data_IF_048001281889
#
_entry.id   IF_048001281889
#
_cell.length_a   1.000
_cell.length_b   1.000
_cell.length_c   1.000
_cell.angle_alpha   90.00
_cell.angle_beta   90.00
_cell.angle_gamma   90.00
#
_symmetry.space_group_name_H-M   'P 1'
#
loop_
_entity.id
_entity.type
_entity.pdbx_description
1 polymer ?
#
# COMPACT_ATOMS: atom_id res chain seq x y z
N UNK A 1 31.75 -16.15 11.22
CA UNK A 1 31.08 -14.96 10.78
C UNK A 1 29.89 -15.28 9.71
N UNK A 2 28.34 -15.49 10.45
CA UNK A 2 27.59 -15.75 9.58
C UNK A 2 27.69 -14.84 8.30
N UNK A 3 27.97 -15.99 7.00
CA UNK A 3 27.57 -15.23 5.70
C UNK A 3 26.35 -14.40 5.29
N UNK A 4 26.41 -13.33 5.15
CA UNK A 4 25.42 -12.83 4.92
C UNK A 4 23.80 -13.72 3.80
N UNK A 5 22.73 -13.67 4.31
CA UNK A 5 22.01 -14.29 3.72
C UNK A 5 21.91 -13.90 2.27
N UNK A 6 22.06 -14.59 1.21
CA UNK A 6 22.67 -14.14 -0.45
C UNK A 6 21.11 -13.96 -0.97
N UNK A 7 20.30 -14.00 -0.64
CA UNK A 7 18.42 -13.35 -1.03
C UNK A 7 18.06 -12.40 0.32
N UNK A 8 17.49 -10.89 0.30
CA UNK A 8 17.22 -10.50 1.37
C UNK A 8 15.38 -10.36 1.87
N UNK A 9 14.80 -10.64 2.54
CA UNK A 9 13.36 -10.46 2.27
C UNK A 9 12.84 -9.51 1.61
N UNK A 10 13.36 -7.85 1.19
CA UNK A 10 12.88 -7.41 0.27
C UNK A 10 13.00 -7.86 -1.26
N UNK A 11 14.26 -8.27 -1.33
CA UNK A 11 14.01 -8.53 -2.90
C UNK A 11 13.16 -9.89 -3.29
N UNK A 12 12.63 -10.64 -1.80
CA UNK A 12 11.74 -11.45 -2.52
C UNK A 12 10.21 -11.20 -2.50
N UNK A 13 10.01 -10.26 -1.47
CA UNK A 13 8.92 -9.02 -1.62
C UNK A 13 8.28 -8.36 -2.89
N UNK A 14 9.51 -8.03 -3.45
CA UNK A 14 9.86 -7.42 -5.32
C UNK A 14 9.57 -8.52 -5.77
N UNK A 15 9.95 -9.03 -6.09
CA UNK A 15 9.33 -10.61 -7.22
C UNK A 15 8.14 -10.81 -6.85
N UNK A 16 7.91 -10.70 -5.76
CA UNK A 16 6.48 -11.50 -5.03
C UNK A 16 5.40 -10.30 -5.80
N UNK A 17 5.38 -8.49 -5.47
CA UNK A 17 4.72 -8.06 -6.15
C UNK A 17 4.79 -7.79 -7.25
N UNK A 18 6.28 -7.79 -8.01
CA UNK A 18 5.99 -8.14 -9.58
C UNK A 18 5.11 -8.98 -10.29
N UNK A 19 5.21 -10.39 -9.58
CA UNK A 19 4.31 -11.73 -9.74
C UNK A 19 3.18 -11.22 -9.85
N UNK A 20 2.70 -10.59 -9.06
CA UNK A 20 1.22 -10.19 -8.54
C UNK A 20 0.79 -9.32 -9.60
N UNK A 21 1.73 -8.44 -9.57
CA UNK A 21 1.32 -7.63 -11.40
C UNK A 21 1.32 -7.56 -12.73
N UNK A 22 1.70 -8.64 -12.83
CA UNK A 22 1.80 -9.44 -13.93
C UNK A 22 0.70 -10.27 -14.15
N UNK A 23 0.59 -11.32 -12.72
CA UNK A 23 -0.47 -12.84 -12.85
C UNK A 23 -0.90 -12.93 -12.10
N UNK A 24 -1.38 -11.96 -11.47
CA UNK A 24 -2.27 -11.84 -10.05
C UNK A 24 -1.95 -12.49 -9.06
N UNK A 25 -2.99 -12.28 -7.93
CA UNK A 25 -2.84 -13.12 -6.63
C UNK A 25 -2.38 -14.34 -6.88
N UNK A 26 -2.87 -15.13 -7.74
CA UNK A 26 -2.33 -16.46 -7.97
C UNK A 26 -1.29 -17.14 -8.33
N UNK A 27 -0.14 -15.96 -9.13
CA UNK A 27 1.11 -15.79 -9.25
C UNK A 27 1.92 -16.06 -8.23
N UNK A 28 1.38 -15.26 -7.20
CA UNK A 28 2.46 -15.53 -5.95
C UNK A 28 2.42 -16.80 -5.12
N UNK A 29 3.26 -17.73 -5.99
CA UNK A 29 3.42 -18.70 -5.27
C UNK A 29 4.93 -19.19 -4.54
N UNK A 30 4.95 -19.88 -3.73
CA UNK A 30 6.24 -20.04 -3.10
C UNK A 30 7.75 -20.52 -4.18
N UNK A 31 7.56 -21.26 -5.12
CA UNK A 31 8.15 -21.72 -6.33
C UNK A 31 8.29 -20.40 -7.14
N UNK A 32 7.57 -20.27 -7.65
CA UNK A 32 7.57 -18.64 -8.54
C UNK A 32 8.43 -17.82 -8.16
N UNK A 33 8.46 -17.35 -6.73
CA UNK A 33 9.16 -16.23 -5.95
C UNK A 33 10.35 -16.64 -6.01
N UNK A 34 10.66 -18.19 -5.24
CA UNK A 34 12.55 -18.29 -5.35
C UNK A 34 12.67 -18.21 -6.62
N UNK A 35 12.21 -19.23 -7.38
CA UNK A 35 12.48 -19.15 -9.02
C UNK A 35 12.78 -17.89 -9.65
N UNK A 36 12.33 -16.47 -9.33
CA UNK A 36 12.13 -15.27 -9.64
C UNK A 36 12.95 -14.62 -9.78
N UNK A 37 14.14 -14.78 -8.14
CA UNK A 37 15.44 -14.44 -7.81
C UNK A 37 16.27 -15.52 -7.90
N UNK A 38 16.33 -16.62 -8.45
CA UNK A 38 17.27 -17.54 -8.46
C UNK A 38 17.25 -18.30 -7.39
N UNK A 39 16.68 -18.25 -5.95
CA UNK A 39 17.15 -19.11 -4.76
C UNK A 39 16.49 -20.46 -4.99
N UNK A 40 17.21 -21.11 -4.34
CA UNK A 40 16.32 -22.74 -3.70
C UNK A 40 15.20 -22.41 -3.15
N UNK A 41 14.46 -22.96 -3.66
CA UNK A 41 13.09 -23.13 -2.45
C UNK A 41 12.92 -23.23 -1.27
N UNK A 42 13.34 -24.43 -0.65
CA UNK A 42 14.00 -24.43 0.88
C UNK A 42 14.31 -22.92 1.18
N UNK A 43 15.16 -21.98 0.89
CA UNK A 43 15.33 -20.85 1.21
C UNK A 43 14.27 -19.79 1.24
N UNK A 44 12.95 -19.92 0.44
CA UNK A 44 12.16 -19.58 0.70
C UNK A 44 10.87 -19.75 1.74
N UNK A 45 11.14 -21.13 2.09
CA UNK A 45 10.17 -21.57 2.96
C UNK A 45 10.60 -21.30 4.69
N UNK A 46 12.19 -21.33 4.52
CA UNK A 46 13.22 -20.81 5.92
C UNK A 46 12.17 -19.30 6.49
N UNK A 47 11.84 -18.08 5.59
CA UNK A 47 11.84 -16.59 5.45
C UNK A 47 10.39 -16.53 5.69
N UNK A 48 9.48 -17.16 4.88
CA UNK A 48 8.14 -17.67 5.23
C UNK A 48 7.55 -18.85 4.68
N UNK A 49 7.13 -19.34 6.34
CA UNK A 49 6.76 -20.90 6.54
C UNK A 49 5.27 -21.23 6.11
N UNK A 50 4.99 -20.18 4.74
CA UNK A 50 3.67 -20.54 4.31
C UNK A 50 3.22 -19.40 3.04
N UNK A 51 2.20 -20.17 2.30
CA UNK A 51 2.33 -18.94 1.09
C UNK A 51 1.51 -17.57 2.21
N UNK A 52 0.66 -17.57 2.72
CA UNK A 52 -0.15 -16.88 3.22
C UNK A 52 0.73 -16.06 4.30
N UNK A 53 2.05 -16.78 4.82
CA UNK A 53 2.52 -15.79 5.27
C UNK A 53 3.79 -14.58 4.22
N UNK A 54 4.08 -15.21 3.16
CA UNK A 54 4.59 -14.13 2.40
C UNK A 54 3.63 -13.71 1.78
N UNK A 55 2.19 -13.50 1.35
CA UNK A 55 1.50 -12.84 0.96
C UNK A 55 0.75 -11.43 2.34
N UNK A 56 0.45 -12.00 3.36
CA UNK A 56 0.49 -11.21 4.60
C UNK A 56 1.98 -9.98 4.88
N UNK A 57 3.51 -10.60 4.36
CA UNK A 57 4.39 -9.94 4.71
C UNK A 57 4.12 -8.98 3.69
N UNK A 58 4.26 -9.37 2.25
CA UNK A 58 4.03 -8.35 1.05
C UNK A 58 2.78 -7.19 1.21
N UNK A 59 2.06 -7.53 1.61
CA UNK A 59 0.83 -6.55 1.88
C UNK A 59 1.36 -5.51 3.47
N UNK A 60 2.18 -6.13 4.48
CA UNK A 60 2.59 -5.47 5.51
C UNK A 60 3.22 -4.38 4.69
N UNK A 61 4.43 -4.98 4.35
CA UNK A 61 5.60 -4.19 3.74
C UNK A 61 4.66 -3.07 3.00
N UNK A 62 3.96 -3.35 1.98
CA UNK A 62 3.53 -2.73 0.75
C UNK A 62 3.08 -1.18 1.66
N UNK A 63 1.63 -1.68 2.46
CA UNK A 63 0.89 -1.07 3.41
C UNK A 63 1.73 0.29 4.29
N UNK A 64 2.61 -0.60 5.05
CA UNK A 64 3.43 0.30 5.96
C UNK A 64 4.35 1.27 5.18
N UNK A 65 4.76 0.92 4.00
CA UNK A 65 5.11 1.99 3.31
C UNK A 65 4.53 2.96 3.11
N UNK A 66 3.44 2.56 2.08
CA UNK A 66 2.32 3.75 1.89
C UNK A 66 2.19 5.20 2.91
N UNK A 67 2.07 4.33 3.95
CA UNK A 67 0.82 4.65 5.12
C UNK A 67 2.48 5.50 5.99
N UNK A 68 3.39 5.04 6.11
CA UNK A 68 4.27 6.05 6.27
C UNK A 68 4.94 7.35 5.97
N UNK A 69 4.88 7.16 3.94
CA UNK A 69 5.13 8.62 3.49
C UNK A 69 3.71 9.69 3.63
N UNK A 70 2.60 8.68 3.54
CA UNK A 70 0.91 9.23 3.85
C UNK A 70 1.12 10.40 5.22
N UNK A 71 1.34 9.62 5.98
CA UNK A 71 1.33 10.03 7.74
C UNK A 71 2.38 11.18 7.31
N UNK A 72 3.55 11.50 7.22
CA UNK A 72 4.97 12.21 6.94
C UNK A 72 4.30 13.29 6.43
N UNK A 73 3.15 13.16 4.79
CA UNK A 73 3.09 14.46 4.18
C UNK A 73 2.04 15.10 5.02
N UNK A 74 1.21 14.60 5.30
CA UNK A 74 -0.35 15.15 6.01
C UNK A 74 0.04 15.64 7.56
N UNK A 75 1.07 15.00 7.93
CA UNK A 75 2.08 15.68 9.42
C UNK A 75 2.57 16.86 9.26
N UNK A 76 2.74 17.43 7.81
CA UNK A 76 3.77 18.53 7.31
C UNK A 76 2.79 19.41 7.13
N UNK A 77 1.33 19.44 6.51
CA UNK A 77 0.52 20.24 6.66
C UNK A 77 -0.26 20.94 7.84
N UNK A 78 -0.49 22.37 7.51
CA UNK A 78 -1.24 23.13 8.53
C UNK A 78 -2.85 23.53 8.00
N UNK A 79 -3.50 22.88 9.08
CA UNK A 79 -5.13 23.18 8.64
C UNK A 79 -5.05 22.14 8.02
N UNK A 80 -6.88 21.76 8.15
CA UNK A 80 -7.62 20.67 7.73
C UNK A 80 -7.63 20.83 6.09
N UNK A 81 -7.65 21.73 5.31
CA UNK A 81 -7.81 21.61 4.20
C UNK A 81 -6.48 21.45 3.81
N UNK A 82 -5.66 22.17 4.06
CA UNK A 82 -3.90 21.70 3.34
C UNK A 82 -3.35 20.31 3.81
N UNK A 83 -3.96 19.77 5.38
CA UNK A 83 -3.79 18.12 5.47
C UNK A 83 -4.35 16.94 4.63
N UNK A 84 -6.00 17.12 3.78
CA UNK A 84 -6.51 16.38 3.46
C UNK A 84 -5.82 16.40 1.97
N UNK A 85 -5.48 17.86 0.71
CA UNK A 85 -4.76 18.04 -0.13
C UNK A 85 -3.61 17.18 -0.38
N UNK A 86 -2.67 17.19 0.70
CA UNK A 86 -1.33 16.67 1.05
C UNK A 86 -1.72 14.97 0.85
N UNK A 87 -2.60 14.86 1.74
CA UNK A 87 -2.46 12.96 1.69
C UNK A 87 -3.39 12.66 0.98
N UNK A 88 -4.50 13.21 0.06
CA UNK A 88 -5.18 12.90 -1.49
C UNK A 88 -3.84 13.20 -2.59
N UNK A 89 -3.08 13.76 -2.75
CA UNK A 89 -1.97 14.14 -3.57
C UNK A 89 -0.71 12.78 -3.50
N UNK A 90 -1.18 12.68 -2.19
CA UNK A 90 0.46 11.71 -1.70
C UNK A 90 -0.33 10.38 -2.59
N UNK A 91 -0.93 9.79 -2.51
CA UNK A 91 -1.49 8.85 -2.87
C UNK A 91 -1.48 8.44 -4.42
N UNK A 92 -1.83 9.54 -4.94
CA UNK A 92 -1.98 9.39 -6.72
C UNK A 92 -0.52 9.36 -6.84
N UNK A 93 0.48 9.73 -6.59
CA UNK A 93 1.99 10.14 -6.74
C UNK A 93 2.38 8.82 -6.37
N UNK A 94 2.27 8.69 -4.94
CA UNK A 94 2.73 7.09 -4.80
C UNK A 94 2.56 6.07 -5.94
N UNK A 95 1.09 6.29 -6.02
CA UNK A 95 0.36 4.56 -6.42
C UNK A 95 1.21 4.84 -8.22
N UNK A 96 1.50 6.26 -8.36
CA UNK A 96 2.02 6.78 -10.16
C UNK A 96 4.12 6.00 -10.03
N UNK A 97 4.67 6.24 -8.65
CA UNK A 97 6.08 6.27 -8.25
C UNK A 97 6.44 4.82 -7.80
N UNK A 98 5.18 3.67 -7.62
CA UNK A 98 5.07 2.59 -7.16
C UNK A 98 4.56 1.46 -7.81
N UNK A 99 4.35 1.19 -8.77
CA UNK A 99 2.93 0.39 -10.26
C UNK A 99 2.95 -0.59 -9.63
N UNK A 100 4.33 -1.65 -8.95
CA UNK A 100 4.35 -2.72 -8.58
C UNK A 100 3.38 -2.57 -7.00
N UNK A 101 3.55 -2.27 -6.51
CA UNK A 101 3.02 -1.85 -4.84
C UNK A 101 1.66 -1.59 -4.94
N UNK A 102 1.22 -0.90 -5.81
CA UNK A 102 0.08 0.31 -5.71
C UNK A 102 -1.06 -1.49 -6.09
N UNK A 103 -0.52 -2.17 -7.05
CA UNK A 103 -1.01 -3.43 -7.55
C UNK A 103 -1.72 -4.51 -6.36
N UNK A 104 -0.70 -4.63 -5.19
CA UNK A 104 -0.60 -5.20 -3.98
C UNK A 104 -2.31 -4.42 -3.12
N UNK A 105 -2.04 -3.07 -3.32
CA UNK A 105 -2.78 -2.06 -2.11
C UNK A 105 -4.22 -2.20 -3.09
N UNK A 106 -4.16 -2.46 -4.77
CA UNK A 106 -5.60 -2.61 -5.15
C UNK A 106 -5.95 -4.12 -5.33
N UNK A 107 -5.73 -4.92 -5.40
CA UNK A 107 -6.35 -6.44 -4.74
C UNK A 107 -6.72 -6.44 -3.71
N UNK A 108 -6.06 -5.59 -2.34
CA UNK A 108 -6.60 -5.94 -0.90
C UNK A 108 -6.36 -7.13 -0.35
N UNK A 109 -6.36 -7.04 1.17
CA UNK A 109 -5.96 -7.85 1.77
C UNK A 109 -6.50 -9.20 2.48
N UNK A 110 -7.57 -8.96 2.00
CA UNK A 110 -8.75 -10.41 1.52
C UNK A 110 -8.41 -11.00 0.59
N UNK A 111 -8.04 -11.12 -0.62
CA UNK A 111 -7.73 -11.64 -1.90
C UNK A 111 -5.98 -12.31 -1.81
N UNK A 112 -5.21 -11.30 -0.76
CA UNK A 112 -3.81 -12.35 -0.25
C UNK A 112 -4.38 -12.83 0.73
N UNK A 113 -5.68 -13.64 1.41
CA UNK A 113 -5.75 -14.29 2.22
C UNK A 113 -5.81 -14.06 3.98
N UNK A 114 -6.23 -12.51 3.69
CA UNK A 114 -5.56 -12.08 5.30
C UNK A 114 -6.39 -13.01 6.29
N UNK A 115 -7.53 -13.74 6.52
CA UNK A 115 -7.98 -14.64 7.23
C UNK A 115 -6.69 -16.06 7.66
N UNK A 116 -6.16 -16.36 6.60
CA UNK A 116 -5.00 -16.89 7.19
C UNK A 116 -3.51 -16.90 7.87
N UNK A 117 -3.61 -15.48 7.46
CA UNK A 117 -1.88 -14.85 7.76
C UNK A 117 -2.16 -15.61 9.41
N UNK A 118 -0.66 -15.95 9.54
CA UNK A 118 0.23 -15.57 11.12
C UNK A 118 -0.45 -14.02 11.53
N UNK A 119 -1.09 -14.31 13.21
CA UNK A 119 -1.47 -13.59 14.21
C UNK A 119 -1.04 -12.33 14.36
N UNK A 120 0.49 -12.69 14.57
CA UNK A 120 1.45 -11.11 14.52
C UNK A 120 1.07 -10.48 13.55
N UNK A 121 0.88 -10.78 12.39
CA UNK A 121 0.63 -10.13 11.14
C UNK A 121 -0.63 -9.45 10.88
N UNK A 122 -2.03 -9.97 11.64
CA UNK A 122 -3.27 -9.55 12.04
C UNK A 122 -2.98 -8.59 12.65
N UNK A 123 -2.51 -8.97 13.70
CA UNK A 123 -2.34 -7.54 14.91
C UNK A 123 -1.66 -6.29 14.58
N UNK A 124 -0.16 -7.09 13.63
CA UNK A 124 0.48 -5.27 12.72
C UNK A 124 -0.40 -4.56 12.30
N UNK A 125 -1.25 -5.08 11.20
CA UNK A 125 -2.11 -4.24 10.73
C UNK A 125 -3.10 -3.80 11.53
N UNK A 126 -3.68 -4.46 12.51
CA UNK A 126 -4.65 -3.76 13.07
C UNK A 126 -4.34 -2.58 13.69
N UNK A 127 -2.98 -2.87 14.65
CA UNK A 127 -2.15 -1.34 14.69
C UNK A 127 -1.99 -0.24 14.09
N UNK A 128 -1.23 -0.57 12.76
CA UNK A 128 -1.36 0.21 11.47
C UNK A 128 -2.88 1.09 11.56
N UNK A 129 -3.88 0.27 11.24
CA UNK A 129 -4.91 0.83 10.78
C UNK A 129 -5.58 1.94 12.05
N UNK A 130 -5.10 1.48 13.20
CA UNK A 130 -5.81 2.38 14.17
C UNK A 130 -4.71 3.71 14.44
N UNK A 131 -3.33 3.50 13.98
CA UNK A 131 -2.75 5.04 13.58
C UNK A 131 -3.26 5.60 12.39
N UNK A 132 -3.81 4.98 11.35
CA UNK A 132 -3.80 5.66 10.53
C UNK A 132 -5.56 5.70 10.63
N UNK A 133 -6.46 5.69 11.59
CA UNK A 133 -7.61 6.32 12.25
C UNK A 133 -7.68 7.36 12.74
N UNK A 134 -6.20 7.26 13.77
CA UNK A 134 -5.85 8.46 14.51
C UNK A 134 -5.71 9.60 14.00
N UNK A 135 -4.58 9.53 12.87
CA UNK A 135 -4.26 10.48 12.03
C UNK A 135 -5.35 11.35 11.56
N UNK A 136 -6.39 10.57 10.89
CA UNK A 136 -7.18 10.95 10.14
C UNK A 136 -7.90 11.88 11.09
N UNK A 137 -8.67 11.21 11.98
CA UNK A 137 -9.51 12.24 13.65
C UNK A 137 -8.90 13.37 13.97
N UNK A 138 -7.50 13.30 13.81
CA UNK A 138 -6.40 14.47 14.38
C UNK A 138 -7.04 15.61 12.97
N UNK A 139 -7.40 15.54 12.00
CA UNK A 139 -7.60 17.03 10.81
C UNK A 139 -9.05 16.68 11.48
N UNK A 140 -9.17 18.12 12.29
CA UNK A 140 -10.50 18.82 12.49
C UNK A 140 -11.51 19.60 11.76
N UNK A 141 -12.00 18.25 10.75
CA UNK A 141 -12.98 18.76 10.10
C UNK A 141 -14.35 17.66 10.25
N UNK A 142 -15.20 18.05 9.18
CA UNK A 142 -15.99 17.14 8.79
C UNK A 142 -15.62 15.41 8.77
N UNK A 143 -15.67 14.26 9.47
CA UNK A 143 -15.15 12.83 9.26
C UNK A 143 -15.68 12.34 7.83
N UNK A 144 -16.59 12.22 7.02
CA UNK A 144 -17.24 11.90 6.03
C UNK A 144 -16.58 12.31 5.05
N UNK A 145 -16.63 14.09 5.21
CA UNK A 145 -15.53 14.86 4.13
C UNK A 145 -13.96 14.64 4.41
N UNK A 146 -13.18 14.32 5.68
CA UNK A 146 -12.13 13.77 5.35
C UNK A 146 -12.01 12.69 4.91
N UNK A 147 -12.38 11.14 5.22
CA UNK A 147 -12.62 10.74 4.55
C UNK A 147 -12.67 10.46 2.98
N UNK A 148 -13.88 10.47 2.31
CA UNK A 148 -13.80 11.20 1.32
C UNK A 148 -12.79 11.64 0.39
N UNK A 149 -12.11 12.96 0.85
CA UNK A 149 -11.03 13.46 -0.23
C UNK A 149 -10.05 12.78 0.15
N UNK A 150 -9.58 11.79 1.24
CA UNK A 150 -8.28 11.09 1.04
C UNK A 150 -8.59 10.15 0.94
N UNK A 151 -9.17 9.44 0.81
CA UNK A 151 -9.22 7.78 1.07
C UNK A 151 -10.46 7.60 -0.09
N UNK A 152 -11.87 7.60 -0.59
CA UNK A 152 -12.48 7.62 -1.34
C UNK A 152 -12.01 7.74 -2.93
N UNK A 153 -11.76 9.31 -3.22
CA UNK A 153 -11.59 9.70 -4.05
C UNK A 153 -10.16 9.81 -4.63
N UNK A 154 -9.29 9.44 -4.16
CA UNK A 154 -7.85 9.50 -4.80
C UNK A 154 -7.71 7.73 -5.28
N UNK A 155 -8.90 6.80 -4.03
CA UNK A 155 -8.92 5.61 -4.50
C UNK A 155 -9.20 5.25 -5.63
N UNK A 156 -10.45 5.65 -6.17
CA UNK A 156 -11.42 6.06 -7.35
C UNK A 156 -10.85 5.97 -8.47
N UNK A 157 -9.86 7.62 -8.02
CA UNK A 157 -9.25 8.55 -9.36
C UNK A 157 -7.97 7.05 -10.08
N UNK A 158 -7.15 6.54 -9.01
CA UNK A 158 -6.05 6.00 -9.11
C UNK A 158 -6.76 4.26 -9.85
N UNK A 159 -8.27 4.05 -9.16
CA UNK A 159 -8.46 2.41 -9.84
C UNK A 159 -8.66 2.23 -11.26
N UNK A 160 -9.18 3.06 -11.75
CA UNK A 160 -9.11 3.06 -13.16
C UNK A 160 -8.11 2.92 -13.98
N UNK A 161 -7.07 3.19 -13.80
CA UNK A 161 -5.30 3.31 -14.44
C UNK A 161 -5.29 1.72 -13.92
N UNK A 162 -5.16 1.68 -12.80
CA UNK A 162 -4.50 0.43 -11.98
C UNK A 162 -5.08 -0.71 -12.61
N UNK A 163 -6.08 -0.86 -12.69
CA UNK A 163 -7.39 -1.96 -13.37
C UNK A 163 -6.92 -2.27 -14.61
N UNK A 164 -6.59 -1.00 -15.77
CA UNK A 164 -6.18 -1.20 -17.05
C UNK A 164 -4.39 -0.99 -16.89
N UNK A 165 -3.97 -1.52 -16.09
CA UNK A 165 -2.29 -1.84 -16.07
C UNK A 165 -1.90 0.00 -16.93
N UNK A 166 -2.53 0.88 -16.91
CA UNK A 166 -1.57 2.04 -16.95
C UNK A 166 -1.35 3.04 -16.11
N UNK A 167 -0.16 3.89 -16.25
CA UNK A 167 0.31 4.88 -15.42
C UNK A 167 -0.57 5.82 -14.91
N UNK A 168 -0.67 6.10 -13.78
CA UNK A 168 -1.47 7.16 -13.33
C UNK A 168 -0.74 8.67 -14.06
N UNK A 169 -1.80 8.88 -14.48
CA UNK A 169 -1.55 10.25 -15.13
C UNK A 169 -1.11 11.52 -13.89
N UNK A 170 0.04 12.62 -14.47
CA UNK A 170 0.06 13.52 -13.84
C UNK A 170 -1.05 14.59 -13.54
N UNK A 171 -1.75 14.71 -14.38
CA UNK A 171 -3.06 15.65 -14.12
C UNK A 171 -4.10 14.75 -12.78
N UNK A 172 -3.73 13.71 -12.57
CA UNK A 172 -4.26 13.54 -11.55
C UNK A 172 -3.70 13.77 -10.01
N UNK A 173 -3.29 14.25 -10.29
CA UNK A 173 -2.56 15.62 -8.57
C UNK A 173 -3.44 16.70 -8.56
N UNK A 174 -3.79 17.07 -9.45
CA UNK A 174 -4.61 18.64 -9.52
C UNK A 174 -6.10 18.02 -9.12
N UNK A 175 -6.54 17.09 -9.91
CA UNK A 175 -7.95 16.49 -9.75
C UNK A 175 -8.17 16.17 -8.36
N UNK A 176 -7.36 15.51 -7.14
CA UNK A 176 -7.67 14.90 -6.57
C UNK A 176 -7.50 16.40 -5.22
N UNK A 177 -6.39 17.17 -5.50
CA UNK A 177 -6.16 18.58 -5.10
C UNK A 177 -7.83 19.07 -4.95
N UNK A 178 -8.22 19.41 -6.03
CA UNK A 178 -9.44 20.39 -6.45
C UNK A 178 -10.57 19.68 -5.03
N UNK A 179 -10.86 18.62 -5.53
CA UNK A 179 -12.20 17.32 -5.08
C UNK A 179 -11.66 17.75 -3.34
N UNK A 180 -10.39 17.50 -3.00
CA UNK A 180 -10.36 17.64 -1.68
C UNK A 180 -10.56 19.64 -0.90
N UNK A 181 -9.96 20.39 -1.76
CA UNK A 181 -10.35 21.64 -1.52
C UNK A 181 -11.83 21.84 -1.36
N UNK A 182 -12.46 21.03 -2.31
CA UNK A 182 -13.77 21.53 -2.37
C UNK A 182 -14.46 20.88 -1.58
N UNK A 183 -13.94 19.71 -0.91
CA UNK A 183 -14.50 19.22 0.53
C UNK A 183 -14.68 19.91 1.57
N UNK A 184 -13.33 20.41 1.91
CA UNK A 184 -12.57 20.75 3.06
C UNK A 184 -12.27 22.52 2.97
N UNK A 185 -13.63 23.37 3.02
CA UNK A 185 -13.20 24.73 2.65
C UNK A 185 -12.12 25.33 3.63
N UNK A 186 -11.76 26.44 3.59
CA UNK A 186 -11.26 27.07 4.37
C UNK A 186 -11.85 27.32 5.45
N UNK A 187 -11.26 27.34 6.76
CA UNK A 187 -11.89 28.40 7.84
C UNK A 187 -11.38 29.86 7.69
#
# INVERSE_FOLDING_TARGET
MPRPARYTVDELLDAAAALLAQGGPAAVTMSAVARAVGAPSGSLYHRFPSRAALCGQLWMRTEERFLSGFLTEVGRARGAQHKCVAGARFTVQWCRDHPQQAQVLLVGADELGEAEWPEDLRARRRRLHRRLRRALTEIHADADRVTAAVIDIPYAVVRRHLLARRAVPVGADAIVSDCARALIPPT
#
